data_IF_918834904670
#
_entry.id   IF_918834904670
#
_cell.length_a   1.000
_cell.length_b   1.000
_cell.length_c   1.000
_cell.angle_alpha   90.00
_cell.angle_beta   90.00
_cell.angle_gamma   90.00
#
_symmetry.space_group_name_H-M   'P 1'
#
loop_
_entity.id
_entity.type
_entity.pdbx_description
1 polymer ?
#
# COMPACT_ATOMS: atom_id res chain seq x y z
N UNK A 1 -14.91 0.47 -6.52
CA UNK A 1 -13.41 1.46 -6.61
C UNK A 1 -12.51 0.76 -8.00
N UNK A 2 -11.53 0.98 -7.91
CA UNK A 2 -10.62 0.92 -8.95
C UNK A 2 -9.29 1.22 -7.93
N UNK A 3 -8.52 0.33 -7.95
CA UNK A 3 -6.83 0.51 -7.58
C UNK A 3 -6.11 -0.10 -8.55
N UNK A 4 -4.82 0.78 -8.72
CA UNK A 4 -3.75 0.50 -9.06
C UNK A 4 -2.81 -0.34 -8.42
N UNK A 5 -2.12 -1.28 -7.97
CA UNK A 5 -1.41 -1.89 -7.22
C UNK A 5 -0.07 -1.52 -7.53
N UNK A 6 0.43 -0.43 -6.23
CA UNK A 6 1.74 -0.39 -6.32
C UNK A 6 2.45 -0.87 -5.34
N UNK A 7 2.48 -2.23 -4.31
CA UNK A 7 3.01 -2.73 -3.35
C UNK A 7 2.56 -3.60 -3.02
N UNK A 8 3.73 -5.23 -3.37
CA UNK A 8 2.91 -6.13 -2.15
C UNK A 8 4.10 -6.81 -1.75
N UNK A 9 3.63 -6.65 -0.67
CA UNK A 9 4.93 -6.81 0.96
C UNK A 9 4.14 -8.50 1.33
N UNK A 10 5.62 -9.46 1.39
CA UNK A 10 5.29 -10.84 1.98
C UNK A 10 5.44 -10.56 3.83
N UNK A 11 4.14 -10.74 4.09
CA UNK A 11 4.43 -10.68 5.37
C UNK A 11 4.43 -11.92 5.86
N UNK A 12 5.29 -13.22 5.70
CA UNK A 12 5.38 -14.75 6.15
C UNK A 12 4.16 -14.62 6.73
N UNK A 13 4.39 -16.24 6.92
CA UNK A 13 3.50 -17.51 7.45
C UNK A 13 2.10 -17.69 6.04
N UNK A 14 2.17 -16.88 5.04
CA UNK A 14 1.37 -17.18 4.02
C UNK A 14 0.69 -16.13 3.67
N UNK A 15 0.72 -14.87 4.41
CA UNK A 15 0.32 -13.92 4.15
C UNK A 15 0.88 -12.52 3.39
N UNK A 16 0.15 -11.90 3.09
CA UNK A 16 0.96 -10.58 2.17
C UNK A 16 0.05 -9.19 2.34
N UNK A 17 0.84 -8.62 2.27
CA UNK A 17 -0.05 -7.04 2.13
C UNK A 17 0.17 -6.44 0.99
N UNK A 18 -0.80 -5.50 0.68
CA UNK A 18 -0.88 -4.68 -0.48
C UNK A 18 -1.44 -3.38 -0.29
N UNK A 19 -1.02 -2.40 -1.09
CA UNK A 19 -0.83 -1.03 -0.78
C UNK A 19 -1.03 -0.84 -2.40
N UNK A 20 -1.84 0.05 -2.67
CA UNK A 20 -1.91 0.73 -4.02
C UNK A 20 -2.81 2.18 -4.39
N UNK A 21 -2.55 3.06 -5.67
CA UNK A 21 -3.58 4.14 -5.69
C UNK A 21 -4.87 4.06 -6.24
N UNK A 22 -5.96 4.80 -5.48
CA UNK A 22 -6.95 4.89 -5.74
C UNK A 22 -6.80 5.52 -6.56
N UNK A 23 -7.90 5.13 -8.16
CA UNK A 23 -8.22 5.72 -9.09
C UNK A 23 -9.43 7.07 -8.99
N UNK A 24 -10.11 6.82 -8.04
CA UNK A 24 -11.85 7.33 -7.90
C UNK A 24 -11.28 8.40 -6.37
N UNK A 25 -10.42 7.66 -5.01
CA UNK A 25 -9.92 9.04 -4.25
C UNK A 25 -8.78 9.63 -4.19
N UNK A 26 -8.06 9.17 -5.32
CA UNK A 26 -6.13 9.87 -5.42
C UNK A 26 -6.03 10.10 -4.43
N UNK A 27 -5.51 8.77 -4.06
CA UNK A 27 -4.69 8.68 -2.19
C UNK A 27 -4.44 7.05 -2.57
N UNK A 28 -3.19 7.00 -1.86
CA UNK A 28 -2.93 5.34 -1.57
C UNK A 28 -4.22 4.81 -0.55
N UNK A 29 -4.27 3.48 -0.57
CA UNK A 29 -4.86 2.75 0.32
C UNK A 29 -4.51 1.35 0.32
N UNK A 30 -4.73 0.58 1.21
CA UNK A 30 -4.78 -0.41 1.61
C UNK A 30 -5.88 -1.50 1.82
N UNK A 31 -6.17 -2.10 0.56
CA UNK A 31 -7.42 -2.77 0.40
C UNK A 31 -7.38 -4.18 1.70
N UNK A 32 -7.93 -4.00 2.58
CA UNK A 32 -8.29 -5.18 3.65
C UNK A 32 -9.52 -5.80 3.41
N UNK A 33 -9.18 -7.21 3.45
CA UNK A 33 -10.33 -8.53 3.22
C UNK A 33 -11.40 -8.38 3.77
N UNK A 34 -12.33 -8.12 4.21
CA UNK A 34 -13.74 -7.49 5.37
C UNK A 34 -14.06 -9.07 6.01
N UNK A 35 -13.40 -10.46 5.57
CA UNK A 35 -13.75 -11.50 6.62
C UNK A 35 -13.26 -11.54 7.78
N UNK A 36 -12.39 -10.34 8.56
CA UNK A 36 -11.55 -10.49 9.50
C UNK A 36 -10.32 -10.65 9.88
N UNK A 37 -9.76 -11.48 8.60
CA UNK A 37 -8.28 -11.31 8.11
C UNK A 37 -7.71 -9.71 6.91
N UNK A 38 -6.84 -9.21 7.63
CA UNK A 38 -6.52 -8.10 7.20
C UNK A 38 -5.61 -8.07 6.29
N UNK A 39 -5.39 -9.72 6.24
CA UNK A 39 -3.80 -9.82 5.28
C UNK A 39 -4.54 -10.91 4.15
N UNK A 40 -4.01 -10.70 2.54
CA UNK A 40 -4.34 -11.56 2.14
C UNK A 40 -3.57 -12.68 1.87
N UNK A 41 -3.92 -13.45 1.17
CA UNK A 41 -2.91 -14.87 1.14
C UNK A 41 -2.21 -14.95 -0.37
N UNK A 42 -1.16 -15.19 0.25
CA UNK A 42 0.18 -15.61 -0.49
C UNK A 42 0.40 -15.94 -1.83
N UNK A 43 -1.43 -16.76 -1.80
CA UNK A 43 -1.47 -17.97 -3.39
C UNK A 43 -2.45 -16.43 -4.29
N UNK A 44 -3.25 -15.80 -3.67
CA UNK A 44 -3.36 -14.74 -4.64
C UNK A 44 -2.81 -14.12 -5.05
N UNK A 45 -1.25 -13.38 -4.26
CA UNK A 45 -0.11 -12.70 -5.74
C UNK A 45 0.49 -13.66 -6.76
N UNK A 46 0.44 -15.14 -6.19
CA UNK A 46 0.41 -16.12 -7.26
C UNK A 46 -0.34 -16.32 -8.17
N UNK A 47 -1.49 -16.03 -8.31
CA UNK A 47 -2.27 -16.09 -9.35
C UNK A 47 -2.27 -14.69 -10.37
N UNK A 48 -1.04 -14.12 -10.16
CA UNK A 48 -1.08 -12.66 -11.33
C UNK A 48 -2.42 -11.67 -10.85
N UNK A 49 -3.17 -11.98 -9.83
CA UNK A 49 -3.73 -10.61 -9.12
C UNK A 49 -3.89 -9.82 -8.86
N UNK A 50 -2.73 -10.00 -7.67
CA UNK A 50 -2.14 -8.84 -6.73
C UNK A 50 -0.75 -8.87 -6.95
N UNK A 51 -0.50 -8.15 -7.75
CA UNK A 51 0.82 -7.79 -9.00
C UNK A 51 1.05 -6.31 -8.72
N UNK A 52 2.13 -5.55 -8.69
CA UNK A 52 2.13 -4.14 -9.18
C UNK A 52 1.91 -3.84 -10.72
N UNK A 53 1.23 -3.28 -10.88
CA UNK A 53 0.93 -2.17 -12.23
C UNK A 53 -0.65 -3.00 -12.31
N UNK A 54 -1.24 -4.01 -11.63
CA UNK A 54 -2.65 -4.18 -12.37
C UNK A 54 -3.24 -3.08 -11.36
N UNK A 55 -4.39 -3.38 -12.20
CA UNK A 55 -5.92 -2.47 -11.58
C UNK A 55 -6.77 -3.37 -11.46
N UNK A 56 -7.19 -3.44 -9.87
CA UNK A 56 -8.11 -4.33 -9.34
C UNK A 56 -9.34 -3.93 -9.35
N UNK A 57 -10.51 -3.88 -9.61
CA UNK A 57 -12.24 -3.46 -8.66
C UNK A 57 -12.47 -4.03 -7.85
N UNK A 58 -12.64 -3.29 -6.80
CA UNK A 58 -12.85 -3.61 -5.29
C UNK A 58 -14.49 -2.65 -5.32
N UNK A 59 -15.01 -3.40 -4.10
CA UNK A 59 -16.12 -2.73 -3.67
C UNK A 59 -15.95 -2.52 -2.25
N UNK A 60 -15.74 -1.27 -2.14
CA UNK A 60 -16.38 -1.04 -0.58
C UNK A 60 -17.06 -1.78 0.59
N UNK A 61 -16.27 -2.11 1.81
CA UNK A 61 -17.46 -2.65 2.73
C UNK A 61 -18.24 -1.59 3.52
N UNK A 62 -18.09 0.13 3.18
CA UNK A 62 -18.78 1.00 4.46
C UNK A 62 -18.44 1.27 5.59
N UNK A 63 -17.75 0.24 5.72
CA UNK A 63 -17.34 -0.04 7.53
C UNK A 63 -15.69 0.27 7.44
N UNK A 64 -15.20 1.31 9.08
CA UNK A 64 -13.50 1.15 9.40
C UNK A 64 -13.11 -0.13 9.69
N UNK A 65 -11.65 -0.37 9.47
CA UNK A 65 -10.92 -1.39 10.20
C UNK A 65 -11.14 -0.84 11.62
N UNK A 66 -11.63 -2.30 12.62
CA UNK A 66 -11.52 -1.95 14.22
C UNK A 66 -10.29 -2.27 14.97
N UNK A 67 -9.28 -1.55 14.62
CA UNK A 67 -8.42 -1.97 15.45
C UNK A 67 -7.60 -0.10 15.18
N UNK A 68 -6.22 -0.28 16.74
CA UNK A 68 -5.39 0.64 16.93
C UNK A 68 -4.45 0.24 15.31
N UNK A 69 -4.14 1.13 14.53
CA UNK A 69 -3.16 0.67 13.25
C UNK A 69 -2.20 1.73 12.42
N UNK A 70 -0.92 1.79 12.65
CA UNK A 70 -0.16 2.62 12.19
C UNK A 70 -0.89 2.87 10.50
N UNK A 71 -1.78 2.29 9.80
CA UNK A 71 -1.92 2.80 8.35
C UNK A 71 -3.50 2.60 8.84
N UNK A 72 -3.80 3.27 9.42
CA UNK A 72 -5.52 3.46 9.64
C UNK A 72 -5.91 4.78 8.85
N UNK A 73 -5.10 5.59 8.08
CA UNK A 73 -5.52 6.85 6.86
C UNK A 73 -5.61 5.55 5.55
N UNK A 74 -4.74 4.38 5.02
CA UNK A 74 -4.76 3.75 4.12
C UNK A 74 -5.45 2.81 4.33
N UNK A 75 -5.97 2.06 5.22
CA UNK A 75 -6.30 0.87 5.48
C UNK A 75 -8.33 1.10 4.79
N UNK A 76 -8.49 0.45 4.20
CA UNK A 76 -9.74 0.25 3.44
C UNK A 76 -10.59 -1.29 3.06
N UNK A 77 -11.56 -1.60 4.31
CA UNK A 77 -12.00 -2.73 3.96
C UNK A 77 -12.75 -2.80 3.11
N UNK A 78 -12.47 -4.00 2.33
CA UNK A 78 -13.28 -4.42 0.92
C UNK A 78 -14.96 -5.35 1.43
N UNK A 79 -15.90 -5.33 0.32
CA UNK A 79 -16.88 -6.76 0.58
C UNK A 79 -16.17 -7.91 -0.36
N UNK A 80 -16.61 -8.89 -0.45
CA UNK A 80 -16.42 -9.97 -1.87
C UNK A 80 -14.88 -9.61 -2.23
N UNK A 81 -14.45 -10.71 -3.44
CA UNK A 81 -13.58 -10.58 -3.98
C UNK A 81 -12.93 -9.75 -4.89
N UNK A 82 -11.89 -9.06 -4.96
CA UNK A 82 -11.02 -8.17 -5.25
C UNK A 82 -11.55 -8.71 -7.41
N UNK A 83 -11.26 -8.51 -8.54
CA UNK A 83 -11.40 -8.39 -9.69
C UNK A 83 -10.14 -7.86 -10.49
N UNK A 84 -9.43 -8.43 -11.18
CA UNK A 84 -8.92 -7.80 -12.35
C UNK A 84 -9.27 -7.21 -13.64
N UNK A 85 -8.82 -5.49 -13.60
CA UNK A 85 -9.30 -4.69 -14.48
C UNK A 85 -8.99 -4.53 -15.58
N UNK A 86 -7.20 -4.66 -15.78
CA UNK A 86 -6.38 -4.30 -16.31
C UNK A 86 -5.13 -4.33 -15.69
N UNK A 87 -3.88 -3.71 -16.72
CA UNK A 87 -2.80 -3.86 -16.28
C UNK A 87 -2.05 -2.42 -16.59
N UNK A 88 -1.12 -1.74 -16.12
CA UNK A 88 -0.66 -1.16 -16.49
C UNK A 88 1.14 -1.12 -16.47
N UNK A 89 1.72 -0.73 -17.77
CA UNK A 89 2.94 -0.70 -18.00
C UNK A 89 3.84 0.16 -16.29
N UNK A 90 4.96 -0.67 -16.17
CA UNK A 90 5.98 0.24 -15.05
C UNK A 90 6.02 1.45 -15.24
N UNK A 91 5.63 2.25 -16.32
CA UNK A 91 6.14 3.77 -16.52
C UNK A 91 4.88 4.61 -16.09
N UNK A 92 3.48 3.71 -16.68
CA UNK A 92 2.23 4.31 -16.84
C UNK A 92 2.05 4.40 -15.21
N UNK A 93 2.16 3.08 -14.46
CA UNK A 93 2.24 2.96 -13.11
C UNK A 93 2.71 3.73 -12.08
N UNK A 94 4.09 4.18 -12.60
CA UNK A 94 4.36 5.47 -11.28
C UNK A 94 4.11 6.43 -12.26
N UNK A 95 3.58 7.02 -13.42
CA UNK A 95 2.86 8.35 -14.00
C UNK A 95 1.73 8.34 -13.04
N UNK A 96 0.80 7.36 -12.82
CA UNK A 96 -0.91 7.57 -11.86
C UNK A 96 -0.70 7.98 -10.55
N UNK A 97 0.92 7.72 -9.73
CA UNK A 97 1.36 8.33 -8.27
C UNK A 97 1.68 9.78 -8.63
N UNK A 98 2.59 10.36 -9.63
CA UNK A 98 3.51 11.18 -9.78
C UNK A 98 2.51 12.23 -8.68
N UNK A 99 1.38 12.58 -8.77
CA UNK A 99 1.08 13.77 -8.24
C UNK A 99 1.08 13.80 -6.90
N UNK A 100 1.43 12.43 -6.08
CA UNK A 100 1.06 12.54 -4.49
C UNK A 100 3.05 11.87 -4.17
N UNK A 101 3.87 12.09 -5.45
CA UNK A 101 5.57 12.15 -4.82
C UNK A 101 5.89 13.18 -4.42
N UNK A 102 6.93 13.30 -3.12
CA UNK A 102 7.14 13.98 -2.46
C UNK A 102 8.65 13.70 -2.72
N UNK A 103 10.04 15.20 -2.94
CA UNK A 103 11.49 15.00 -2.96
C UNK A 103 11.86 14.40 -1.58
N UNK A 104 11.18 14.19 -0.98
CA UNK A 104 11.84 13.53 0.84
C UNK A 104 10.87 12.84 1.66
N UNK A 105 11.65 11.88 2.42
CA UNK A 105 11.00 11.50 3.48
C UNK A 105 10.52 12.43 4.82
N UNK A 106 10.90 13.90 4.60
CA UNK A 106 10.81 14.97 5.52
C UNK A 106 9.76 15.62 5.31
N UNK A 107 9.66 15.97 3.58
CA UNK A 107 8.58 16.61 3.62
C UNK A 107 7.19 15.71 2.78
N UNK A 108 7.11 14.69 3.26
CA UNK A 108 5.96 13.68 3.30
C UNK A 108 5.61 13.00 4.69
N UNK A 109 6.55 12.77 5.83
CA UNK A 109 5.98 12.97 7.30
C UNK A 109 6.22 13.52 7.85
N UNK A 110 6.75 15.16 7.50
CA UNK A 110 7.15 15.72 8.72
C UNK A 110 8.11 15.68 9.70
N UNK A 111 7.59 16.01 11.34
CA UNK A 111 7.95 15.96 12.05
C UNK A 111 7.71 14.77 13.07
N UNK A 112 6.53 14.29 12.37
CA UNK A 112 5.92 12.55 12.33
C UNK A 112 6.90 11.75 12.69
N UNK A 113 8.30 12.28 11.67
CA UNK A 113 9.31 10.99 11.01
C UNK A 113 9.95 10.91 12.75
N UNK A 114 10.23 9.42 12.75
CA UNK A 114 11.12 9.43 14.02
C UNK A 114 12.05 8.25 13.51
N UNK A 115 13.06 8.15 14.46
CA UNK A 115 13.78 7.12 14.06
C UNK A 115 13.39 5.49 14.11
N UNK A 116 12.69 5.32 14.88
CA UNK A 116 11.94 4.21 15.52
C UNK A 116 10.19 3.69 15.15
N UNK A 117 9.55 4.87 14.71
CA UNK A 117 8.39 4.86 13.86
C UNK A 117 8.11 5.85 12.70
N UNK A 118 7.48 5.65 11.50
CA UNK A 118 7.37 6.43 10.79
C UNK A 118 6.05 7.54 11.01
N UNK A 119 4.81 7.05 11.98
CA UNK A 119 3.76 7.08 12.43
C UNK A 119 3.65 7.09 13.88
N UNK A 120 2.86 7.53 14.85
CA UNK A 120 2.21 7.37 15.79
C UNK A 120 0.35 6.96 15.31
N UNK A 121 0.49 5.68 16.31
CA UNK A 121 -1.28 5.04 15.82
C UNK A 121 -2.48 5.64 16.28
N UNK A 122 -3.40 5.47 15.21
CA UNK A 122 -4.96 6.16 15.14
C UNK A 122 -4.65 7.82 15.49
N UNK A 123 -3.41 8.58 14.67
CA UNK A 123 -3.81 9.71 14.48
C UNK A 123 -4.13 10.01 13.21
N UNK A 124 -4.31 9.32 12.29
CA UNK A 124 -5.09 9.29 10.98
C UNK A 124 -3.88 10.34 10.03
N UNK A 125 -2.85 10.10 10.50
CA UNK A 125 -1.71 10.47 9.52
C UNK A 125 -1.55 9.20 8.42
N UNK A 126 -1.19 10.04 7.34
CA UNK A 126 -0.62 8.91 5.94
C UNK A 126 0.85 7.95 6.62
N UNK A 127 0.92 6.98 6.74
CA UNK A 127 1.70 6.20 6.75
C UNK A 127 2.57 5.55 5.38
N UNK A 128 1.90 6.01 4.46
CA UNK A 128 2.35 5.03 2.88
C UNK A 128 2.43 6.16 1.66
N UNK A 129 3.02 6.10 0.95
CA UNK A 129 2.73 7.37 -0.34
C UNK A 129 4.43 7.22 -0.68
N UNK A 130 4.74 7.69 -1.56
CA UNK A 130 5.76 8.10 -2.91
C UNK A 130 7.24 8.90 -2.40
N UNK A 131 8.12 8.56 -3.28
CA UNK A 131 9.82 9.13 -3.14
C UNK A 131 9.72 9.09 -4.22
N UNK A 132 10.61 10.46 -5.16
CA UNK A 132 11.38 10.57 -6.27
C UNK A 132 12.68 10.06 -5.33
N UNK A 133 13.46 9.64 -6.18
CA UNK A 133 15.17 9.32 -5.30
C UNK A 133 16.39 8.68 -6.92
N UNK A 134 17.37 9.49 -7.03
CA UNK A 134 18.15 9.04 -8.02
C UNK A 134 18.72 7.68 -7.60
N UNK A 135 18.69 7.16 -8.57
CA UNK A 135 18.69 5.38 -8.57
C UNK A 135 19.97 4.85 -7.95
N UNK A 136 21.02 5.77 -8.27
CA UNK A 136 22.59 5.70 -7.49
C UNK A 136 22.50 6.15 -6.03
N UNK A 137 21.72 6.38 -5.50
CA UNK A 137 21.52 6.67 -4.22
C UNK A 137 20.87 5.65 -3.10
N UNK A 138 20.63 4.40 -3.81
CA UNK A 138 19.94 3.68 -3.21
C UNK A 138 20.82 2.22 -2.83
N UNK A 139 21.15 2.13 -1.55
CA UNK A 139 22.06 1.17 -1.29
C UNK A 139 20.92 0.24 -0.85
N UNK A 140 20.79 -0.85 -1.26
CA UNK A 140 20.44 -2.23 0.10
C UNK A 140 21.10 -2.88 1.09
N UNK A 141 20.49 -2.74 2.15
CA UNK A 141 21.60 -2.85 3.59
C UNK A 141 21.00 -4.72 3.56
N UNK A 142 21.57 -5.60 3.89
CA UNK A 142 21.03 -6.60 4.08
C UNK A 142 20.91 -7.43 5.06
N UNK A 143 20.92 -5.95 6.36
CA UNK A 143 20.95 -6.54 7.83
C UNK A 143 19.66 -7.39 8.21
N UNK A 144 18.71 -7.30 7.38
CA UNK A 144 17.41 -8.23 7.71
C UNK A 144 17.91 -9.53 8.44
N UNK A 145 19.17 -10.19 8.83
CA UNK A 145 19.00 -11.30 9.66
C UNK A 145 19.21 -10.97 11.13
N UNK A 146 18.77 -9.52 11.52
CA UNK A 146 18.66 -9.47 13.28
C UNK A 146 17.31 -8.78 13.12
N UNK A 147 16.25 -9.87 13.45
CA UNK A 147 15.41 -9.64 14.44
C UNK A 147 14.79 -10.94 14.72
#
# INVERSE_FOLDING_TARGET
>A
MKIVITDVTDMRGGHICVAGWSLDEERMIRPLHGSGHYHWNTNMARDDLLCPGNIITIKPSGQLPVRGNPHAAEDYLIIGEPALSGNLSDVDMVQTATGSVHDSVQSMFGDLFSVEHFVPEDEGFCSLGAIETQSRRMGFDNNYEKL
#
